data_IF_007296479476
#
_entry.id   IF_007296479476
#
_cell.length_a   1.000
_cell.length_b   1.000
_cell.length_c   1.000
_cell.angle_alpha   90.00
_cell.angle_beta   90.00
_cell.angle_gamma   90.00
#
_symmetry.space_group_name_H-M   'P 1'
#
loop_
_entity.id
_entity.type
_entity.pdbx_description
1 polymer ?
#
# COMPACT_ATOMS: atom_id res chain seq x y z
N UNK A 1 3.62 -9.42 -0.52
CA UNK A 1 4.31 -10.05 -0.15
C UNK A 1 4.14 -10.33 1.74
N UNK A 2 3.25 -9.76 2.11
CA UNK A 2 3.25 -9.52 3.75
C UNK A 2 2.63 -10.46 4.47
N UNK A 3 1.47 -11.06 3.91
CA UNK A 3 0.63 -12.05 4.60
C UNK A 3 1.55 -13.11 5.03
N UNK A 4 2.04 -13.63 4.01
CA UNK A 4 2.83 -15.00 4.64
C UNK A 4 3.80 -14.83 5.52
N UNK A 5 4.66 -13.68 5.77
CA UNK A 5 5.65 -13.43 6.98
C UNK A 5 4.57 -13.09 8.14
N UNK A 6 3.38 -12.35 7.67
CA UNK A 6 2.48 -12.22 9.25
C UNK A 6 1.77 -13.33 9.87
N UNK A 7 1.74 -14.32 8.52
CA UNK A 7 1.59 -15.78 9.80
C UNK A 7 2.27 -16.58 9.78
N UNK A 8 3.62 -16.39 9.63
CA UNK A 8 4.88 -16.74 10.22
C UNK A 8 5.16 -16.47 11.74
N UNK A 9 5.20 -14.70 11.38
CA UNK A 9 5.06 -13.99 12.93
C UNK A 9 4.54 -14.55 13.78
N UNK A 10 2.96 -14.16 13.36
CA UNK A 10 1.79 -15.07 14.01
C UNK A 10 2.00 -16.21 14.43
N UNK A 11 2.62 -17.65 13.61
CA UNK A 11 2.69 -18.89 14.08
C UNK A 11 3.96 -19.12 15.26
N UNK A 12 4.61 -18.31 14.97
CA UNK A 12 6.08 -17.58 15.93
C UNK A 12 5.43 -17.13 17.52
N UNK A 13 4.37 -16.37 17.49
CA UNK A 13 4.27 -15.72 18.86
C UNK A 13 3.14 -16.73 19.19
N UNK A 14 2.32 -17.89 18.47
CA UNK A 14 1.53 -18.68 19.47
C UNK A 14 2.58 -20.03 19.95
N UNK A 15 3.56 -20.38 19.61
CA UNK A 15 4.36 -21.14 19.51
C UNK A 15 5.08 -20.83 20.91
N UNK A 16 5.96 -19.35 20.78
CA UNK A 16 6.21 -19.32 21.96
C UNK A 16 5.19 -18.81 23.45
N UNK A 17 3.72 -18.28 23.03
CA UNK A 17 3.44 -18.57 24.37
C UNK A 17 2.27 -19.44 24.95
N UNK A 18 2.57 -20.86 23.97
CA UNK A 18 2.53 -22.27 23.91
C UNK A 18 3.52 -22.78 25.16
N UNK A 19 4.56 -22.18 24.83
CA UNK A 19 6.16 -22.60 26.01
C UNK A 19 6.16 -21.59 26.62
N UNK A 20 5.69 -20.89 27.29
CA UNK A 20 5.36 -20.00 28.31
C UNK A 20 4.62 -20.40 28.73
N UNK A 21 3.06 -20.94 28.68
CA UNK A 21 2.19 -21.24 29.33
C UNK A 21 2.38 -22.11 30.11
N UNK A 22 3.21 -23.77 29.26
CA UNK A 22 3.86 -25.02 29.89
C UNK A 22 4.85 -24.59 31.07
N UNK A 23 5.56 -23.17 30.27
CA UNK A 23 6.61 -22.84 32.21
C UNK A 23 6.17 -22.31 32.99
N UNK A 24 4.84 -21.75 32.90
CA UNK A 24 4.73 -20.91 33.65
C UNK A 24 3.45 -21.90 34.97
N UNK A 25 2.77 -22.82 33.99
CA UNK A 25 1.84 -23.90 35.02
C UNK A 25 3.30 -25.01 35.73
N UNK A 26 4.14 -25.54 35.03
CA UNK A 26 5.18 -26.14 35.65
C UNK A 26 5.85 -25.65 36.72
N UNK A 27 6.42 -24.22 36.42
CA UNK A 27 6.89 -23.82 38.22
C UNK A 27 5.89 -23.18 39.13
N UNK A 28 4.64 -22.81 38.90
CA UNK A 28 3.53 -22.30 39.76
C UNK A 28 2.42 -23.15 39.88
N UNK A 29 2.94 -24.37 39.62
CA UNK A 29 2.05 -26.01 39.98
C UNK A 29 2.11 -25.79 41.81
N UNK A 30 1.00 -25.94 42.69
CA UNK A 30 1.01 -26.16 43.38
C UNK A 30 1.04 -27.31 43.71
N UNK A 31 2.30 -28.14 44.83
CA UNK A 31 2.44 -29.79 44.97
C UNK A 31 1.32 -30.51 45.91
N UNK A 32 0.16 -31.23 45.83
CA UNK A 32 -0.12 -31.66 46.90
C UNK A 32 0.47 -32.68 47.01
N UNK A 33 0.49 -33.36 48.70
CA UNK A 33 1.10 -34.37 49.40
C UNK A 33 0.02 -35.51 49.16
N UNK A 34 0.59 -36.22 49.12
CA UNK A 34 -0.11 -37.66 48.27
C UNK A 34 -0.53 -38.66 49.82
N UNK A 35 0.61 -38.70 50.27
CA UNK A 35 1.02 -39.29 51.57
C UNK A 35 1.78 -38.96 52.63
N UNK A 36 1.38 -39.21 53.91
CA UNK A 36 1.56 -38.38 55.03
C UNK A 36 3.44 -38.68 55.38
N UNK A 37 4.08 -39.95 55.03
CA UNK A 37 5.45 -40.47 55.06
C UNK A 37 6.29 -40.39 54.10
N UNK A 38 6.01 -39.44 52.95
CA UNK A 38 7.10 -39.00 51.87
C UNK A 38 6.94 -37.44 52.48
N UNK A 39 7.76 -37.45 52.37
CA UNK A 39 8.38 -35.56 52.26
C UNK A 39 7.99 -35.19 51.14
N UNK A 40 7.42 -33.60 50.88
CA UNK A 40 7.75 -33.13 49.82
C UNK A 40 8.51 -32.72 49.03
N UNK A 41 9.38 -32.82 48.24
CA UNK A 41 10.99 -31.77 47.55
C UNK A 41 9.85 -31.37 46.57
N UNK A 42 9.86 -29.59 46.85
CA UNK A 42 9.97 -28.69 46.09
C UNK A 42 11.04 -28.18 45.79
N UNK A 43 11.12 -28.29 44.26
CA UNK A 43 12.81 -27.88 43.66
C UNK A 43 12.79 -25.73 43.72
N UNK A 44 13.25 -25.46 44.74
CA UNK A 44 13.73 -24.38 45.28
C UNK A 44 12.51 -23.37 45.87
N UNK A 45 12.61 -21.82 45.78
CA UNK A 45 11.63 -20.84 46.05
C UNK A 45 10.45 -20.95 45.40
N UNK A 46 10.02 -22.04 44.83
CA UNK A 46 8.84 -22.05 44.18
C UNK A 46 7.15 -21.96 44.92
N UNK A 47 7.29 -20.59 45.47
CA UNK A 47 5.64 -20.00 45.86
C UNK A 47 4.55 -20.68 45.22
N UNK A 48 4.25 -22.15 45.10
CA UNK A 48 2.88 -22.93 44.45
C UNK A 48 2.06 -21.54 44.19
N UNK A 49 1.10 -21.11 43.60
CA UNK A 49 0.04 -20.00 43.72
C UNK A 49 -1.27 -20.94 44.44
N UNK A 50 -1.89 -20.47 45.11
CA UNK A 50 -3.21 -20.86 45.61
C UNK A 50 -4.53 -21.43 44.21
N UNK A 51 -4.97 -22.31 44.65
CA UNK A 51 -5.75 -23.38 43.36
C UNK A 51 -6.50 -22.37 42.53
N UNK A 52 -7.28 -21.56 43.20
CA UNK A 52 -7.93 -20.14 42.54
C UNK A 52 -7.38 -19.56 42.31
N UNK A 53 -6.26 -19.03 42.08
CA UNK A 53 -5.80 -17.92 41.14
C UNK A 53 -5.55 -18.96 40.23
N UNK A 54 -4.78 -19.84 40.79
CA UNK A 54 -4.05 -20.88 39.10
C UNK A 54 -4.82 -20.83 38.11
N UNK A 55 -6.42 -21.62 38.86
CA UNK A 55 -7.73 -21.73 37.70
C UNK A 55 -7.75 -20.70 37.31
N UNK A 56 -7.99 -19.27 37.49
CA UNK A 56 -8.07 -18.22 36.72
C UNK A 56 -6.91 -17.81 36.08
N UNK A 57 -5.59 -18.12 36.05
CA UNK A 57 -4.72 -18.33 35.42
C UNK A 57 -4.66 -18.91 34.08
N UNK A 58 -4.95 -19.89 34.69
CA UNK A 58 -4.92 -21.16 33.17
C UNK A 58 -6.20 -20.89 32.48
N UNK A 59 -7.25 -20.29 32.75
CA UNK A 59 -8.64 -19.99 32.24
C UNK A 59 -8.29 -18.86 31.25
N UNK A 60 -7.73 -17.89 31.29
CA UNK A 60 -6.88 -16.96 30.70
C UNK A 60 -6.01 -17.26 29.62
N UNK A 61 -4.70 -17.74 30.19
CA UNK A 61 -3.34 -18.48 28.97
C UNK A 61 -4.35 -19.38 28.02
N UNK A 62 -5.78 -19.98 28.06
CA UNK A 62 -6.46 -20.81 27.48
C UNK A 62 -7.53 -19.80 26.55
N UNK A 63 -7.76 -18.65 27.53
CA UNK A 63 -8.82 -18.31 26.36
C UNK A 63 -7.41 -17.22 25.02
N UNK A 64 -6.28 -16.92 25.61
CA UNK A 64 -5.67 -16.23 24.91
C UNK A 64 -5.26 -16.91 23.27
N UNK A 65 -4.48 -18.48 24.23
CA UNK A 65 -4.08 -19.71 22.63
C UNK A 65 -5.41 -19.82 22.13
N UNK A 66 -6.81 -20.08 22.27
CA UNK A 66 -7.84 -19.99 21.62
C UNK A 66 -7.72 -18.56 20.43
N UNK A 67 -7.97 -17.53 21.18
CA UNK A 67 -7.65 -16.56 20.22
C UNK A 67 -6.88 -16.24 18.74
N UNK A 68 -5.47 -16.77 19.70
CA UNK A 68 -4.31 -16.53 19.01
C UNK A 68 -4.39 -17.68 17.33
N UNK A 69 -4.76 -18.98 17.95
CA UNK A 69 -5.31 -19.60 16.99
C UNK A 69 -6.22 -19.76 16.35
N UNK A 70 -7.43 -18.96 16.83
CA UNK A 70 -8.14 -18.28 15.15
C UNK A 70 -7.83 -17.59 14.51
N UNK A 71 -6.97 -16.36 15.17
CA UNK A 71 -6.11 -15.79 13.86
C UNK A 71 -5.32 -16.36 13.20
N UNK A 72 -4.61 -17.56 13.76
CA UNK A 72 -3.54 -18.09 12.75
C UNK A 72 -4.92 -18.73 11.42
N UNK A 73 -5.76 -19.47 11.58
CA UNK A 73 -6.79 -19.92 11.20
C UNK A 73 -7.44 -19.19 10.37
N UNK A 74 -7.71 -17.69 10.53
CA UNK A 74 -8.03 -16.90 9.82
C UNK A 74 -7.41 -15.96 8.63
N UNK A 75 -5.59 -16.12 9.12
CA UNK A 75 -4.85 -15.71 8.47
C UNK A 75 -4.27 -16.92 7.19
N UNK A 76 -5.08 -18.13 7.62
CA UNK A 76 -4.70 -19.03 6.50
C UNK A 76 -5.66 -19.43 5.52
N UNK A 77 -6.61 -18.66 5.83
CA UNK A 77 -7.85 -18.65 5.04
C UNK A 77 -8.24 -17.09 4.32
N UNK A 78 -7.06 -16.03 4.33
CA UNK A 78 -7.34 -14.69 3.72
C UNK A 78 -5.63 -15.26 3.05
N UNK A 79 -4.87 -16.05 2.66
CA UNK A 79 -3.99 -16.54 1.89
C UNK A 79 -4.51 -16.52 0.33
N UNK A 80 -3.84 -15.84 -0.29
CA UNK A 80 -4.57 -16.12 -2.21
C UNK A 80 -4.63 -17.57 -2.55
N UNK A 81 -5.45 -18.07 -3.10
CA UNK A 81 -5.72 -18.96 -3.78
C UNK A 81 -4.47 -19.78 -4.69
N UNK A 82 -3.93 -20.53 -4.03
CA UNK A 82 -2.94 -21.72 -4.86
C UNK A 82 -3.60 -22.20 -6.03
N UNK A 83 -4.61 -22.61 -5.83
CA UNK A 83 -5.72 -23.29 -6.08
C UNK A 83 -5.24 -23.14 -8.23
N UNK A 84 -4.64 -22.61 -8.95
CA UNK A 84 -4.06 -22.57 -9.93
C UNK A 84 -2.90 -23.47 -10.09
N UNK A 85 -2.48 -24.32 -11.08
CA UNK A 85 -1.27 -24.86 -11.60
C UNK A 85 -0.01 -23.98 -11.90
N UNK A 86 1.27 -24.27 -11.46
CA UNK A 86 2.13 -23.26 -11.64
C UNK A 86 2.02 -22.85 -13.12
N UNK A 87 1.82 -24.01 -14.36
CA UNK A 87 1.63 -23.65 -15.66
C UNK A 87 0.08 -22.83 -15.93
N UNK A 88 -0.76 -22.76 -14.94
CA UNK A 88 -1.74 -21.89 -15.08
C UNK A 88 -1.45 -20.82 -14.81
N UNK A 89 -0.89 -20.37 -13.88
CA UNK A 89 -0.04 -19.31 -13.26
C UNK A 89 0.62 -18.45 -14.20
N UNK A 90 1.90 -19.64 -14.48
CA UNK A 90 2.42 -18.57 -15.91
C UNK A 90 1.50 -18.56 -17.23
N UNK A 91 0.24 -18.59 -17.26
CA UNK A 91 -0.21 -18.29 -18.72
C UNK A 91 -0.73 -17.14 -17.85
N UNK A 92 -1.70 -17.13 -16.90
CA UNK A 92 -2.21 -16.01 -16.72
C UNK A 92 -1.44 -14.96 -17.26
N UNK A 93 0.01 -14.57 -16.35
CA UNK A 93 1.17 -13.91 -16.02
C UNK A 93 1.36 -13.53 -17.50
N UNK A 94 1.35 -14.29 -18.43
CA UNK A 94 2.22 -14.13 -20.18
C UNK A 94 1.00 -13.18 -20.27
N UNK A 95 -0.66 -13.82 -19.77
CA UNK A 95 -1.58 -12.93 -20.81
C UNK A 95 -1.54 -11.64 -20.40
N UNK A 96 -1.38 -11.24 -18.85
CA UNK A 96 -1.17 -9.99 -18.53
C UNK A 96 -0.20 -9.08 -18.76
N UNK A 97 0.99 -9.73 -18.87
CA UNK A 97 1.77 -9.43 -19.84
C UNK A 97 1.49 -8.29 -21.06
N UNK A 98 1.22 -9.16 -21.70
CA UNK A 98 0.44 -8.81 -23.35
C UNK A 98 -0.17 -7.73 -23.12
N UNK A 99 -1.90 -7.83 -22.71
CA UNK A 99 -2.09 -6.90 -21.91
C UNK A 99 -1.48 -5.32 -21.10
N UNK A 100 -0.53 -5.47 -20.53
CA UNK A 100 0.16 -4.42 -19.86
C UNK A 100 0.63 -3.79 -21.18
N UNK A 101 1.46 -4.55 -22.82
CA UNK A 101 2.19 -3.94 -23.55
C UNK A 101 1.48 -3.57 -24.38
N UNK A 102 -0.17 -4.05 -24.85
CA UNK A 102 -0.82 -3.65 -25.51
C UNK A 102 -1.72 -2.00 -24.69
N UNK A 103 -1.75 -2.27 -23.51
CA UNK A 103 -2.43 -0.76 -22.89
C UNK A 103 -1.23 0.68 -22.99
N UNK A 104 0.28 -0.21 -22.76
CA UNK A 104 1.41 0.71 -22.82
C UNK A 104 1.47 1.11 -24.56
N UNK A 105 1.31 0.77 -25.27
CA UNK A 105 1.07 1.01 -26.74
C UNK A 105 -0.04 1.70 -26.80
N UNK A 106 -1.08 2.13 -26.63
CA UNK A 106 -1.99 2.98 -26.53
C UNK A 106 -2.02 3.67 -25.95
N UNK A 107 -1.61 3.73 -24.77
CA UNK A 107 -0.98 5.27 -23.86
C UNK A 107 0.23 6.00 -24.49
N UNK A 108 1.27 5.27 -25.14
CA UNK A 108 2.24 6.04 -26.06
C UNK A 108 1.67 6.48 -27.09
N UNK A 109 0.56 6.20 -27.93
CA UNK A 109 -0.03 6.57 -28.82
C UNK A 109 -0.80 8.23 -28.68
N UNK A 110 -1.64 7.81 -27.76
CA UNK A 110 -2.68 8.51 -27.04
C UNK A 110 -1.80 10.03 -26.23
N UNK A 111 -0.52 9.87 -25.73
CA UNK A 111 0.14 10.96 -25.27
C UNK A 111 1.04 11.87 -26.83
N UNK A 112 1.62 10.86 -27.85
CA UNK A 112 2.03 11.35 -28.54
C UNK A 112 0.70 12.22 -29.84
N UNK A 113 -0.28 11.65 -29.90
CA UNK A 113 -1.24 12.61 -30.58
C UNK A 113 -1.86 13.91 -30.02
N UNK A 114 -1.74 13.66 -28.16
CA UNK A 114 -1.92 14.68 -27.27
C UNK A 114 -1.22 15.93 -27.51
N UNK A 115 0.25 15.70 -28.06
CA UNK A 115 1.48 16.24 -27.70
C UNK A 115 1.70 17.14 -29.44
N UNK A 116 0.90 16.74 -30.21
CA UNK A 116 0.77 17.17 -31.31
C UNK A 116 -0.01 18.21 -31.79
N UNK A 117 -1.34 17.93 -30.91
CA UNK A 117 -2.49 18.58 -31.04
C UNK A 117 -1.64 20.23 -29.92
N UNK A 118 -0.94 19.77 -28.77
CA UNK A 118 -0.47 20.90 -28.28
C UNK A 118 -0.13 21.72 -28.91
N UNK A 119 0.88 21.41 -29.99
CA UNK A 119 1.74 22.06 -30.55
C UNK A 119 0.88 22.77 -31.83
N UNK A 120 0.06 22.00 -32.29
CA UNK A 120 -0.86 22.99 -33.22
C UNK A 120 -1.60 24.12 -32.73
N UNK A 121 -2.28 24.06 -31.38
CA UNK A 121 -2.88 24.71 -30.97
C UNK A 121 -1.74 25.96 -30.66
N UNK A 122 -0.59 25.45 -29.89
CA UNK A 122 0.42 26.67 -29.72
C UNK A 122 0.46 27.70 -30.33
N UNK A 123 0.61 27.10 -31.89
CA UNK A 123 1.20 27.60 -33.25
C UNK A 123 0.12 28.59 -33.73
N UNK A 124 -1.09 28.31 -33.56
CA UNK A 124 -2.26 28.66 -34.21
C UNK A 124 -2.65 29.99 -32.98
N UNK A 125 -2.41 29.81 -31.61
CA UNK A 125 -2.50 30.93 -31.07
C UNK A 125 -1.59 31.98 -30.87
N UNK A 126 -0.15 31.54 -31.43
CA UNK A 126 1.16 32.19 -31.81
C UNK A 126 0.60 33.10 -33.04
N UNK A 127 -0.14 33.04 -33.70
CA UNK A 127 -0.41 33.08 -35.23
C UNK A 127 -1.57 34.26 -35.06
N UNK A 128 -1.98 34.04 -34.26
CA UNK A 128 -3.67 34.93 -33.70
C UNK A 128 -3.11 36.36 -33.04
N UNK A 129 -2.10 36.33 -32.28
CA UNK A 129 -1.44 36.96 -31.09
C UNK A 129 -0.34 37.79 -32.12
N UNK A 130 0.20 37.01 -33.44
CA UNK A 130 0.83 38.26 -34.32
C UNK A 130 0.02 39.17 -35.24
N UNK A 131 -0.63 37.90 -35.76
CA UNK A 131 -1.93 38.76 -36.73
C UNK A 131 -2.59 40.05 -35.82
N UNK A 132 -3.07 40.24 -34.27
CA UNK A 132 -3.21 41.04 -33.64
C UNK A 132 -2.25 41.85 -33.36
N UNK A 133 -1.17 41.93 -33.21
CA UNK A 133 -0.43 42.62 -32.53
C UNK A 133 -0.06 43.61 -34.03
N UNK A 134 0.05 43.13 -35.40
CA UNK A 134 0.03 43.79 -36.68
C UNK A 134 -0.72 44.35 -36.64
N UNK A 135 -2.24 44.25 -36.43
CA UNK A 135 -3.21 45.04 -37.16
C UNK A 135 -3.65 46.14 -35.55
N UNK A 136 -2.61 46.00 -34.39
CA UNK A 136 -2.70 47.24 -33.28
C UNK A 136 -1.81 48.33 -34.39
N UNK A 137 -0.50 47.88 -34.58
CA UNK A 137 0.54 48.46 -34.95
C UNK A 137 -0.18 49.39 -36.66
N UNK A 138 -0.48 48.32 -37.44
CA UNK A 138 -1.47 49.24 -38.34
C UNK A 138 -2.40 50.58 -37.82
N UNK A 139 -3.12 50.11 -36.17
CA UNK A 139 -4.06 51.03 -36.26
C UNK A 139 -3.10 52.13 -35.20
N UNK A 140 -2.19 52.03 -35.03
CA UNK A 140 -1.44 52.88 -34.30
C UNK A 140 -0.38 53.69 -35.29
N UNK A 141 -0.58 53.23 -36.08
CA UNK A 141 0.44 53.75 -37.00
C UNK A 141 0.03 55.46 -37.12
N UNK A 142 0.59 56.93 -37.07
CA UNK A 142 0.41 58.26 -37.05
C UNK A 142 -0.31 57.63 -38.74
N UNK A 143 -1.58 58.73 -38.94
CA UNK A 143 -1.53 58.90 -40.61
C UNK A 143 -0.56 60.25 -41.32
N UNK A 144 0.30 59.75 -41.28
CA UNK A 144 1.45 60.36 -42.67
C UNK A 144 0.55 60.70 -43.59
N UNK A 145 -0.55 60.85 -43.64
CA UNK A 145 -1.28 61.56 -45.04
C UNK A 145 -1.38 62.86 -44.65
N UNK A 146 -1.88 63.61 -43.87
CA UNK A 146 -1.97 65.38 -43.53
C UNK A 146 -0.77 65.71 -43.43
N UNK A 147 0.09 65.79 -43.49
CA UNK A 147 1.35 66.04 -43.43
C UNK A 147 2.14 66.71 -44.33
N UNK A 148 1.28 65.92 -45.89
CA UNK A 148 2.12 66.56 -47.01
C UNK A 148 1.15 67.53 -47.68
N UNK A 149 -0.45 67.44 -47.48
CA UNK A 149 -1.10 68.82 -48.27
C UNK A 149 -0.75 70.43 -47.78
N UNK A 150 -0.04 70.39 -46.61
CA UNK A 150 0.25 71.62 -46.42
C UNK A 150 1.71 72.26 -47.05
N UNK A 151 2.39 71.35 -47.15
CA UNK A 151 3.51 72.30 -47.64
C UNK A 151 3.29 72.69 -49.53
N UNK A 152 2.51 72.16 -49.98
CA UNK A 152 2.28 72.23 -51.44
C UNK A 152 1.46 73.75 -51.81
N UNK A 153 0.64 74.40 -50.50
CA UNK A 153 -0.45 75.04 -50.51
C UNK A 153 0.80 76.59 -50.06
N UNK A 154 1.87 76.59 -50.36
CA UNK A 154 2.79 78.08 -50.06
C UNK A 154 3.80 78.53 -50.88
N UNK A 155 3.54 77.68 -51.97
CA UNK A 155 4.72 78.37 -53.00
C UNK A 155 4.03 78.69 -54.62
N UNK A 156 2.70 79.03 -54.84
CA UNK A 156 1.83 80.04 -55.64
C UNK A 156 1.99 80.75 -55.17
#
# INVERSE_FOLDING_TARGET
MLALTELEDSLDTLLKVMASAIAYTSRKSSHKQVHPQVPLTTLGNTEGLAPDVMAASQDELVSDLITQAKDVQRRISELPAMDQSDEAQMAALADLERDLHEANQEYKQALSEADLLSHQLNNSLARLCTERQAARVVLDAPDTSLSRESVEARNS
#
